data_IF_866339391035
#
_entry.id   IF_866339391035
#
_cell.length_a   1.000
_cell.length_b   1.000
_cell.length_c   1.000
_cell.angle_alpha   90.00
_cell.angle_beta   90.00
_cell.angle_gamma   90.00
#
_symmetry.space_group_name_H-M   'P 1'
#
loop_
_entity.id
_entity.type
_entity.pdbx_description
1 polymer ?
#
# COMPACT_ATOMS: atom_id res chain seq x y z
N UNK A 1 -11.70 9.22 -7.45
CA UNK A 1 -12.21 9.00 -6.52
C UNK A 1 -12.70 8.09 -5.76
N UNK A 2 -12.13 7.22 -5.09
CA UNK A 2 -12.89 5.47 -4.59
C UNK A 2 -12.86 5.27 -2.91
N UNK A 3 -13.90 4.47 -2.81
CA UNK A 3 -13.70 4.06 -1.05
C UNK A 3 -12.95 2.79 -0.67
N UNK A 4 -11.99 2.72 -0.51
CA UNK A 4 -11.13 1.83 -0.35
C UNK A 4 -12.01 0.76 0.77
N UNK A 5 -13.11 0.41 1.33
CA UNK A 5 -13.36 -0.89 2.05
C UNK A 5 -14.54 -1.38 1.05
N UNK A 6 -14.91 -0.88 0.21
CA UNK A 6 -15.77 -0.94 -0.91
C UNK A 6 -15.24 -1.25 -2.27
N UNK A 7 -14.29 -1.54 -1.96
CA UNK A 7 -12.97 -1.99 -3.34
C UNK A 7 -12.93 -3.61 -3.37
N UNK A 8 -13.26 -4.50 -4.20
CA UNK A 8 -12.81 -5.59 -4.48
C UNK A 8 -11.37 -6.00 -4.24
N UNK A 9 -11.18 -7.59 -3.69
CA UNK A 9 -9.43 -7.14 -3.44
C UNK A 9 -8.65 -7.89 -4.34
N UNK A 10 -8.87 -7.91 -5.72
CA UNK A 10 -8.78 -7.86 -7.35
C UNK A 10 -8.44 -6.72 -7.63
N UNK A 11 -8.95 -5.77 -7.11
CA UNK A 11 -8.72 -4.56 -7.79
C UNK A 11 -7.18 -4.06 -7.30
N UNK A 12 -6.15 -4.88 -7.22
CA UNK A 12 -5.05 -4.00 -6.55
C UNK A 12 -3.80 -3.13 -7.26
N UNK A 13 -4.33 -3.12 -8.80
CA UNK A 13 -4.13 -2.30 -9.14
C UNK A 13 -4.23 -0.44 -9.42
N UNK A 14 -5.55 -0.64 -8.46
CA UNK A 14 -6.14 0.70 -8.45
C UNK A 14 -5.79 0.90 -6.91
N UNK A 15 -5.22 0.32 -6.20
CA UNK A 15 -5.02 1.14 -4.95
C UNK A 15 -4.32 2.20 -4.90
N UNK A 16 -3.55 2.52 -5.91
CA UNK A 16 -2.57 3.75 -5.76
C UNK A 16 -3.43 5.02 -6.00
N UNK A 17 -4.40 4.85 -7.28
CA UNK A 17 -5.70 5.76 -7.68
C UNK A 17 -6.79 6.22 -6.51
N UNK A 18 -7.02 4.98 -5.67
CA UNK A 18 -7.37 5.05 -4.76
C UNK A 18 -7.18 6.11 -3.66
N UNK A 19 -6.26 5.82 -3.04
CA UNK A 19 -5.60 6.92 -2.59
C UNK A 19 -4.96 8.14 -2.68
N UNK A 20 -4.62 8.23 -4.13
CA UNK A 20 -4.30 9.16 -5.08
C UNK A 20 -3.54 10.47 -4.32
N UNK A 21 -3.44 12.00 -4.27
CA UNK A 21 -2.13 12.56 -3.39
C UNK A 21 -2.05 11.82 -2.00
N UNK A 22 -2.37 10.97 -1.46
CA UNK A 22 -1.76 10.55 -0.03
C UNK A 22 -1.21 9.34 -0.24
N UNK A 23 -1.06 8.65 -1.69
CA UNK A 23 -0.27 7.47 -1.58
C UNK A 23 1.13 7.33 -1.21
N UNK A 24 1.89 8.26 -1.88
CA UNK A 24 3.63 9.04 -1.15
C UNK A 24 3.45 8.71 0.28
N UNK A 25 2.83 9.51 1.10
CA UNK A 25 2.75 9.65 2.55
C UNK A 25 2.81 8.71 3.07
N UNK A 26 1.27 7.59 2.76
CA UNK A 26 1.32 6.49 3.06
C UNK A 26 1.97 5.46 2.95
N UNK A 27 2.96 5.16 1.48
CA UNK A 27 3.70 4.60 1.06
C UNK A 27 4.97 4.56 2.54
N UNK A 28 5.48 6.10 2.20
CA UNK A 28 6.53 6.86 3.24
C UNK A 28 6.24 6.23 4.68
N UNK A 29 4.92 6.47 5.40
CA UNK A 29 4.56 5.74 6.74
C UNK A 29 5.21 3.82 6.66
N UNK A 30 4.44 3.57 5.61
CA UNK A 30 4.59 1.94 5.51
C UNK A 30 5.66 1.40 5.81
N UNK A 31 6.82 2.03 4.84
CA UNK A 31 8.03 1.89 4.88
C UNK A 31 8.76 1.95 6.13
N UNK A 32 8.21 3.03 7.17
CA UNK A 32 8.89 2.73 8.60
C UNK A 32 8.43 2.00 9.52
N UNK A 33 6.99 1.66 9.39
CA UNK A 33 6.38 0.97 10.62
C UNK A 33 5.80 -0.53 10.04
N UNK A 34 5.91 -0.69 8.20
CA UNK A 34 6.20 -2.47 8.10
C UNK A 34 6.91 -2.52 6.89
N UNK A 35 8.14 -2.54 6.96
CA UNK A 35 8.86 -2.18 5.72
C UNK A 35 9.26 -3.85 4.83
N UNK A 36 8.87 -4.72 6.02
CA UNK A 36 8.78 -6.45 5.42
C UNK A 36 6.67 -6.54 4.60
N UNK A 37 6.08 -5.83 4.88
CA UNK A 37 4.95 -6.07 4.49
C UNK A 37 4.24 -6.87 5.14
N UNK A 38 4.50 -6.86 6.45
CA UNK A 38 3.81 -8.21 7.54
C UNK A 38 1.84 -8.15 7.05
N UNK A 39 1.84 -6.66 7.34
CA UNK A 39 0.47 -6.41 6.68
C UNK A 39 -0.43 -6.12 5.60
N UNK A 40 -0.40 -7.44 4.98
CA UNK A 40 -0.55 -7.09 3.38
C UNK A 40 -2.06 -7.92 2.67
N UNK A 41 -2.87 -8.36 3.74
CA UNK A 41 -4.61 -8.61 3.65
C UNK A 41 -5.11 -7.32 4.25
N UNK A 42 -5.15 -6.75 3.18
CA UNK A 42 -5.44 -5.31 2.90
C UNK A 42 -5.33 -4.43 1.49
N UNK A 43 -6.16 -3.59 0.99
CA UNK A 43 -6.07 -2.65 -0.19
C UNK A 43 -4.63 -2.18 0.46
N UNK A 44 -3.50 -2.86 -0.50
CA UNK A 44 -2.01 -2.49 0.35
C UNK A 44 -1.45 -1.74 -0.53
N UNK A 45 -0.81 -1.29 0.70
CA UNK A 45 -0.06 -0.56 -0.27
C UNK A 45 2.17 -1.46 -0.17
N UNK A 46 2.23 -1.39 -1.74
CA UNK A 46 3.27 -1.83 -1.67
C UNK A 46 4.45 -1.65 -1.47
N UNK A 47 5.30 -1.42 -0.33
CA UNK A 47 6.97 -1.02 -0.21
C UNK A 47 7.34 -1.51 -1.57
N UNK A 48 7.95 -0.65 -2.49
CA UNK A 48 8.96 -0.86 -3.55
C UNK A 48 10.43 -2.18 -1.95
N UNK A 49 10.60 -3.24 -2.69
CA UNK A 49 11.77 -3.97 -1.65
C UNK A 49 12.74 -2.87 -1.50
N UNK A 50 13.10 -2.87 0.04
CA UNK A 50 14.00 -1.86 0.55
C UNK A 50 14.89 -3.05 0.50
N UNK A 51 16.21 -3.10 -0.09
CA UNK A 51 17.12 -3.87 -0.26
C UNK A 51 17.73 -4.25 1.19
N UNK A 52 17.18 -4.66 2.02
CA UNK A 52 17.93 -5.30 3.39
C UNK A 52 17.47 -6.78 3.20
N UNK A 53 18.44 -7.17 1.99
CA UNK A 53 19.09 -8.54 2.46
C UNK A 53 19.45 -8.65 4.19
N UNK A 54 19.58 -9.56 4.56
CA UNK A 54 19.73 -10.54 5.99
C UNK A 54 19.57 -11.54 5.51
#
# INVERSE_FOLDING_TARGET
TAYVNFMPEDEVDRVEAAYGGNYRRLLEIKQRYDPLNLFRMNQNLRPKESLRAA
#
